data_IF_625336530623
#
_entry.id   IF_625336530623
#
_cell.length_a   1.000
_cell.length_b   1.000
_cell.length_c   1.000
_cell.angle_alpha   90.00
_cell.angle_beta   90.00
_cell.angle_gamma   90.00
#
_symmetry.space_group_name_H-M   'P 1'
#
loop_
_entity.id
_entity.type
_entity.pdbx_description
1 polymer ?
#
# COMPACT_ATOMS: atom_id res chain seq x y z
N UNK A 1 -11.26 -2.59 -36.96
CA UNK A 1 -12.18 -1.26 -36.86
C UNK A 1 -12.27 -1.00 -35.77
N UNK A 2 -11.35 -0.48 -34.47
CA UNK A 2 -11.34 1.05 -34.39
C UNK A 2 -13.01 1.18 -33.70
N UNK A 3 -12.61 1.32 -32.13
CA UNK A 3 -11.93 2.79 -31.53
C UNK A 3 -12.13 2.87 -30.47
N UNK A 4 -11.03 3.03 -29.88
CA UNK A 4 -10.64 3.36 -28.50
C UNK A 4 -10.81 4.78 -28.19
N UNK A 5 -11.84 5.33 -27.16
CA UNK A 5 -12.01 6.70 -27.43
C UNK A 5 -11.55 7.30 -25.67
N UNK A 6 -10.04 7.81 -26.01
CA UNK A 6 -9.46 8.39 -25.09
C UNK A 6 -10.23 9.63 -24.43
N UNK A 7 -10.45 8.95 -23.15
CA UNK A 7 -10.91 9.75 -22.20
C UNK A 7 -9.38 10.85 -21.68
N UNK A 8 -9.14 11.89 -22.35
CA UNK A 8 -8.74 12.49 -21.86
C UNK A 8 -8.66 13.21 -20.21
N UNK A 9 -8.23 13.16 -19.44
CA UNK A 9 -8.46 13.62 -18.02
C UNK A 9 -7.65 14.54 -17.73
N UNK A 10 -7.90 15.79 -17.50
CA UNK A 10 -7.05 16.31 -16.91
C UNK A 10 -7.41 16.54 -15.49
N UNK A 11 -6.65 16.16 -15.27
CA UNK A 11 -6.48 16.22 -12.97
C UNK A 11 -6.50 17.84 -13.19
N UNK A 12 -7.39 18.38 -12.38
CA UNK A 12 -7.11 19.52 -11.52
C UNK A 12 -7.36 19.25 -9.96
N UNK A 13 -6.58 19.10 -9.01
CA UNK A 13 -6.04 18.80 -7.86
C UNK A 13 -7.22 20.24 -7.02
N UNK A 14 -8.12 19.87 -5.95
CA UNK A 14 -8.84 21.11 -5.46
C UNK A 14 -7.55 21.64 -4.44
N UNK A 15 -6.98 21.37 -4.32
CA UNK A 15 -6.15 21.34 -3.04
C UNK A 15 -4.42 22.66 -3.21
N UNK A 16 -4.94 23.38 -4.93
CA UNK A 16 -4.23 23.88 -4.99
C UNK A 16 -5.22 25.33 -5.04
N UNK A 17 -6.18 25.45 -3.87
CA UNK A 17 -6.72 26.39 -4.19
C UNK A 17 -6.79 27.28 -2.78
N UNK A 18 -5.52 27.17 -2.06
CA UNK A 18 -5.12 27.76 -0.85
C UNK A 18 -4.05 28.53 -1.16
N UNK A 19 -3.23 28.98 -2.05
CA UNK A 19 -1.91 29.44 -1.37
C UNK A 19 -1.45 30.29 -2.70
N UNK A 20 -2.09 31.02 -3.74
CA UNK A 20 -1.54 31.90 -4.62
C UNK A 20 -2.84 33.04 -4.79
N UNK A 21 -3.85 32.94 -4.01
CA UNK A 21 -5.12 34.01 -4.28
C UNK A 21 -5.79 33.92 -5.33
N UNK A 22 -5.61 33.38 -6.39
CA UNK A 22 -6.08 33.45 -7.90
C UNK A 22 -6.87 31.85 -7.58
N UNK A 23 -7.71 31.47 -7.31
CA UNK A 23 -8.81 30.29 -7.33
C UNK A 23 -9.00 29.45 -9.13
N UNK A 24 -8.29 30.42 -10.21
CA UNK A 24 -8.41 30.06 -11.30
C UNK A 24 -7.26 29.63 -12.46
N UNK A 25 -6.11 29.80 -11.99
CA UNK A 25 -5.43 29.94 -12.75
C UNK A 25 -5.18 28.99 -14.21
N UNK A 26 -5.94 27.66 -13.39
CA UNK A 26 -5.40 26.62 -14.47
C UNK A 26 -6.65 26.64 -15.34
N UNK A 27 -7.98 27.22 -15.38
CA UNK A 27 -8.86 27.36 -16.46
C UNK A 27 -9.11 29.13 -17.24
N UNK A 28 -8.24 29.94 -16.44
CA UNK A 28 -8.31 31.33 -17.47
C UNK A 28 -7.49 31.59 -19.12
N UNK A 29 -7.05 30.90 -19.00
CA UNK A 29 -6.63 30.11 -20.73
C UNK A 29 -6.97 28.83 -21.35
N UNK A 30 -7.91 28.21 -20.29
CA UNK A 30 -8.59 27.04 -21.05
C UNK A 30 -9.45 27.06 -22.43
N UNK A 31 -10.16 26.89 -23.56
CA UNK A 31 -10.81 26.86 -24.38
C UNK A 31 -12.11 25.43 -23.67
N UNK A 32 -11.77 24.99 -22.89
CA UNK A 32 -13.01 24.25 -22.67
C UNK A 32 -13.47 24.30 -21.05
N UNK A 33 -13.05 25.15 -20.72
CA UNK A 33 -12.84 25.42 -19.09
C UNK A 33 -13.59 26.54 -18.83
N UNK A 34 -14.11 27.05 -17.59
CA UNK A 34 -14.30 28.88 -17.11
C UNK A 34 -14.80 28.65 -16.02
N UNK A 35 -14.03 29.91 -15.12
CA UNK A 35 -14.21 30.00 -13.49
C UNK A 35 -15.55 30.85 -13.28
N UNK A 36 -16.07 29.89 -12.44
CA UNK A 36 -17.55 30.34 -11.59
C UNK A 36 -17.14 29.80 -9.98
N UNK A 37 -17.63 31.03 -9.41
CA UNK A 37 -17.65 30.54 -7.99
C UNK A 37 -16.04 29.83 -7.30
N UNK A 38 -15.23 30.37 -7.93
CA UNK A 38 -13.79 30.02 -7.59
C UNK A 38 -13.20 28.37 -7.80
N UNK A 39 -14.36 27.80 -8.70
CA UNK A 39 -14.36 26.55 -9.24
C UNK A 39 -13.84 26.90 -11.06
N UNK A 40 -13.09 25.40 -11.29
CA UNK A 40 -13.11 25.60 -12.78
C UNK A 40 -14.22 24.75 -13.45
N UNK A 41 -15.29 25.27 -14.22
CA UNK A 41 -15.99 24.50 -14.71
C UNK A 41 -16.40 24.22 -16.46
N UNK A 42 -16.95 23.46 -16.58
CA UNK A 42 -17.07 23.35 -18.79
C UNK A 42 -17.93 24.21 -18.83
N UNK A 43 -17.52 25.09 -20.07
CA UNK A 43 -18.31 25.92 -20.71
C UNK A 43 -19.30 25.53 -21.46
N UNK A 44 -20.20 26.06 -21.29
CA UNK A 44 -22.09 25.42 -22.14
C UNK A 44 -21.40 25.03 -23.56
N UNK A 45 -22.17 23.77 -24.10
CA UNK A 45 -21.55 22.96 -25.13
C UNK A 45 -20.17 23.09 -25.28
N UNK A 46 -19.42 22.79 -24.94
CA UNK A 46 -18.06 22.19 -25.28
C UNK A 46 -18.22 21.10 -25.41
N UNK A 47 -17.24 20.00 -26.43
CA UNK A 47 -17.09 19.16 -26.66
C UNK A 47 -15.23 18.69 -27.07
N UNK A 48 -14.60 17.90 -26.47
CA UNK A 48 -13.68 17.12 -26.53
C UNK A 48 -13.75 15.84 -27.02
N UNK A 49 -13.20 15.45 -28.45
CA UNK A 49 -13.15 14.24 -29.37
C UNK A 49 -15.01 13.77 -29.54
N UNK A 50 -15.78 14.75 -29.32
CA UNK A 50 -17.45 14.19 -29.47
C UNK A 50 -17.99 14.26 -28.23
N UNK A 51 -17.42 14.41 -27.21
CA UNK A 51 -17.63 14.01 -25.86
C UNK A 51 -18.38 14.85 -25.08
N UNK A 52 -19.58 15.29 -24.63
CA UNK A 52 -19.60 16.84 -23.79
C UNK A 52 -19.11 17.05 -22.65
N UNK A 53 -18.18 17.90 -22.51
CA UNK A 53 -17.43 18.09 -21.33
C UNK A 53 -18.12 18.10 -20.17
N UNK A 54 -17.62 17.73 -19.14
CA UNK A 54 -18.18 17.09 -18.02
C UNK A 54 -17.10 17.49 -16.48
N UNK A 55 -17.81 18.25 -15.65
CA UNK A 55 -17.41 18.48 -14.68
C UNK A 55 -17.66 17.32 -13.62
N UNK A 56 -16.75 16.23 -13.17
CA UNK A 56 -16.77 15.80 -11.77
C UNK A 56 -16.57 16.18 -11.03
N UNK A 57 -17.68 16.69 -9.99
CA UNK A 57 -17.06 16.82 -8.68
C UNK A 57 -16.33 15.72 -8.05
N UNK A 58 -14.83 15.83 -7.01
CA UNK A 58 -14.22 14.88 -6.91
C UNK A 58 -15.43 14.01 -5.78
N UNK A 59 -15.58 13.02 -5.65
CA UNK A 59 -16.04 11.33 -5.22
C UNK A 59 -15.29 12.11 -3.99
N UNK A 60 -15.87 12.67 -2.92
CA UNK A 60 -16.11 12.51 -1.82
C UNK A 60 -15.88 10.83 -1.31
N UNK A 61 -14.55 10.64 -0.94
CA UNK A 61 -14.32 9.01 -0.83
C UNK A 61 -15.31 8.35 -0.51
N UNK A 62 -15.54 7.39 -1.04
CA UNK A 62 -16.81 6.05 -0.82
C UNK A 62 -16.02 5.35 -0.53
N UNK A 63 -16.90 5.17 1.17
CA UNK A 63 -16.19 3.86 2.23
C UNK A 63 -16.44 2.95 1.34
N UNK A 64 -15.30 2.26 1.21
CA UNK A 64 -15.38 0.94 0.19
C UNK A 64 -15.19 -0.35 1.15
N UNK A 65 -14.40 0.20 2.12
CA UNK A 65 -14.66 -1.01 3.57
C UNK A 65 -14.50 -0.63 4.63
N UNK A 66 -15.33 -1.22 6.20
CA UNK A 66 -14.98 -0.69 7.37
C UNK A 66 -15.91 0.48 7.96
N UNK A 67 -16.71 0.45 8.72
CA UNK A 67 -17.90 1.44 8.92
C UNK A 67 -17.51 2.57 9.65
N UNK A 68 -17.67 3.47 9.07
CA UNK A 68 -17.34 5.04 8.64
C UNK A 68 -18.35 6.14 10.71
N UNK A 69 -18.63 4.84 11.38
CA UNK A 69 -18.86 4.93 12.45
C UNK A 69 -18.19 4.74 14.25
N UNK A 70 -16.42 4.75 13.41
CA UNK A 70 -14.96 4.51 14.41
C UNK A 70 -15.18 3.72 15.29
N UNK A 71 -16.34 2.50 15.72
CA UNK A 71 -16.05 1.92 17.11
C UNK A 71 -15.27 0.40 16.63
N UNK A 72 -14.37 -0.15 17.26
CA UNK A 72 -13.79 -1.37 17.19
C UNK A 72 -15.10 -1.91 17.59
N UNK A 73 -14.49 -3.69 16.79
CA UNK A 73 -16.42 -4.58 17.44
C UNK A 73 -14.99 -5.67 16.40
N UNK A 74 -15.93 -7.43 16.93
CA UNK A 74 -15.60 -7.91 16.43
C UNK A 74 -16.44 -9.35 15.51
N UNK A 75 -17.78 -8.04 14.91
CA UNK A 75 -18.83 -9.15 14.36
C UNK A 75 -18.31 -8.62 12.68
N UNK A 76 -18.68 -8.95 11.79
CA UNK A 76 -19.08 -9.57 10.28
C UNK A 76 -18.93 -7.87 9.67
N UNK A 77 -19.23 -7.49 10.64
CA UNK A 77 -19.76 -5.57 10.73
C UNK A 77 -18.76 -4.77 11.21
N UNK A 78 -17.44 -4.82 11.73
CA UNK A 78 -16.73 -4.07 12.60
C UNK A 78 -15.26 -4.32 12.68
N UNK A 79 -14.11 -4.01 12.80
CA UNK A 79 -12.73 -4.36 12.31
C UNK A 79 -12.32 -3.84 13.57
N UNK A 80 -11.02 -4.70 14.49
CA UNK A 80 -10.34 -3.94 15.48
C UNK A 80 -8.77 -3.95 15.47
N UNK A 81 -8.30 -2.28 14.96
CA UNK A 81 -6.98 -2.16 14.65
C UNK A 81 -6.96 -2.46 13.11
N UNK A 82 -7.23 -2.62 11.88
CA UNK A 82 -6.86 -2.77 10.72
C UNK A 82 -5.75 -2.14 10.65
N UNK A 83 -4.92 -3.50 9.76
CA UNK A 83 -3.45 -3.41 9.44
C UNK A 83 -3.47 -3.10 8.06
N UNK A 84 -3.17 -3.75 7.31
CA UNK A 84 -2.68 -4.27 5.80
C UNK A 84 -3.88 -4.19 5.22
N UNK A 85 -4.25 -4.08 3.68
CA UNK A 85 -5.09 -4.09 2.78
C UNK A 85 -4.72 -4.72 0.93
N UNK A 86 -5.62 -5.38 1.03
CA UNK A 86 -5.34 -6.00 -0.51
C UNK A 86 -6.47 -5.91 -1.03
N UNK A 87 -6.62 -5.65 -2.61
CA UNK A 87 -7.53 -5.98 -3.54
C UNK A 87 -7.23 -6.96 -4.32
N UNK A 88 -8.76 -7.92 -4.34
CA UNK A 88 -8.57 -9.64 -5.11
C UNK A 88 -8.94 -8.88 -6.71
N UNK A 89 -8.31 -10.13 -7.21
CA UNK A 89 -8.55 -9.29 -9.23
C UNK A 89 -10.39 -10.11 -9.18
N UNK A 90 -10.56 -9.84 -8.35
CA UNK A 90 -12.60 -10.27 -8.32
C UNK A 90 -13.13 -8.75 -7.92
N UNK A 91 -12.17 -7.89 -7.51
CA UNK A 91 -12.44 -6.36 -6.98
C UNK A 91 -12.56 -6.52 -5.65
N UNK A 92 -12.82 -7.49 -4.98
CA UNK A 92 -12.98 -7.70 -3.17
C UNK A 92 -11.74 -7.10 -2.59
N UNK A 93 -12.00 -6.17 -1.66
CA UNK A 93 -11.44 -5.93 -0.63
C UNK A 93 -10.72 -6.82 0.33
N UNK A 94 -9.80 -6.89 0.48
CA UNK A 94 -9.60 -8.30 2.06
C UNK A 94 -8.63 -7.21 2.65
N UNK A 95 -9.21 -7.18 4.37
CA UNK A 95 -8.58 -6.25 4.96
C UNK A 95 -8.02 -7.44 6.16
N UNK A 96 -6.75 -7.03 6.74
CA UNK A 96 -5.96 -7.89 8.20
C UNK A 96 -6.74 -7.39 9.16
N UNK A 97 -7.81 -7.72 9.87
CA UNK A 97 -8.14 -7.39 11.19
C UNK A 97 -7.41 -7.75 12.38
N UNK A 98 -6.22 -7.12 12.56
CA UNK A 98 -5.37 -7.50 13.35
C UNK A 98 -5.93 -7.56 14.80
N UNK A 99 -6.67 -7.09 15.92
CA UNK A 99 -6.92 -6.92 16.71
C UNK A 99 -7.95 -7.83 16.99
N UNK A 100 -8.61 -8.77 15.97
CA UNK A 100 -9.58 -10.00 15.37
C UNK A 100 -8.81 -10.90 15.36
N UNK A 101 -7.79 -11.14 14.99
CA UNK A 101 -6.91 -12.54 14.66
C UNK A 101 -7.20 -12.92 13.13
N UNK A 102 -7.56 -12.29 12.34
CA UNK A 102 -8.39 -12.88 10.92
C UNK A 102 -8.36 -12.15 9.82
N UNK A 103 -8.56 -12.50 8.42
CA UNK A 103 -8.41 -11.66 7.55
C UNK A 103 -10.07 -11.27 7.03
N UNK A 104 -10.98 -10.79 6.89
CA UNK A 104 -12.25 -10.44 6.22
C UNK A 104 -12.13 -9.66 4.65
N UNK A 105 -12.68 -10.43 4.44
CA UNK A 105 -12.85 -10.80 2.57
C UNK A 105 -13.88 -8.93 2.54
N UNK A 106 -14.31 -8.64 1.64
CA UNK A 106 -15.57 -7.67 1.79
C UNK A 106 -16.05 -7.64 -0.08
N UNK A 107 -16.81 -7.73 -0.13
CA UNK A 107 -16.99 -7.50 -2.02
C UNK A 107 -17.37 -6.39 -2.47
N UNK A 108 -17.20 -5.66 -3.50
CA UNK A 108 -17.67 -4.35 -3.78
C UNK A 108 -18.72 -4.11 -3.59
N UNK A 109 -18.89 -3.24 -2.83
CA UNK A 109 -20.35 -2.29 -2.35
C UNK A 109 -21.18 -3.33 -1.17
N UNK A 110 -20.43 -4.51 -0.67
CA UNK A 110 -20.85 -5.18 0.83
C UNK A 110 -20.23 -4.47 1.89
N UNK A 111 -21.46 -4.23 2.76
CA UNK A 111 -20.97 -3.48 4.18
C UNK A 111 -20.63 -5.15 5.25
N UNK A 112 -20.92 -6.18 4.61
CA UNK A 112 -20.64 -7.30 5.73
C UNK A 112 -19.90 -8.03 5.10
N UNK A 113 -18.73 -8.37 5.54
CA UNK A 113 -17.50 -9.24 5.33
C UNK A 113 -17.73 -10.35 5.59
N UNK A 114 -17.02 -11.60 4.93
CA UNK A 114 -16.93 -13.03 5.75
C UNK A 114 -14.94 -12.96 5.86
N UNK A 115 -14.99 -14.07 6.53
CA UNK A 115 -13.78 -14.26 7.16
C UNK A 115 -12.99 -15.67 6.24
N UNK A 116 -12.03 -15.05 5.93
CA UNK A 116 -11.14 -15.92 4.72
C UNK A 116 -10.07 -16.41 5.04
N UNK A 117 -9.58 -16.18 6.41
CA UNK A 117 -8.19 -16.54 6.71
C UNK A 117 -8.27 -16.26 8.75
N UNK A 118 -7.67 -17.69 9.25
CA UNK A 118 -8.15 -17.27 10.42
C UNK A 118 -9.53 -17.62 11.23
N UNK A 119 -9.70 -18.05 12.33
CA UNK A 119 -10.63 -18.05 13.28
C UNK A 119 -11.42 -17.08 13.56
N UNK A 120 -10.61 -16.24 13.53
CA UNK A 120 -11.31 -15.21 14.95
C UNK A 120 -10.22 -15.17 16.33
N UNK A 121 -9.82 -16.05 16.52
CA UNK A 121 -9.20 -16.90 17.82
C UNK A 121 -7.02 -16.88 17.45
N UNK A 122 -6.82 -16.17 18.75
CA UNK A 122 -5.41 -16.14 18.82
C UNK A 122 -5.00 -17.77 18.68
N UNK A 123 -3.76 -17.89 17.88
CA UNK A 123 -3.14 -19.34 17.76
C UNK A 123 -1.92 -19.39 16.49
N UNK A 124 -1.53 -20.57 17.09
CA UNK A 124 -0.44 -20.76 15.86
C UNK A 124 -0.75 -22.25 14.82
N UNK A 125 -2.25 -22.86 15.50
CA UNK A 125 -2.90 -24.01 14.21
C UNK A 125 -2.90 -23.85 13.03
N UNK A 126 -2.65 -24.53 12.19
CA UNK A 126 -2.61 -24.17 10.56
C UNK A 126 -4.22 -23.81 9.99
N UNK A 127 -5.07 -23.72 10.96
CA UNK A 127 -5.92 -22.60 11.24
C UNK A 127 -6.00 -21.22 11.92
N UNK A 128 -5.69 -21.01 12.45
CA UNK A 128 -5.09 -20.23 13.13
C UNK A 128 -3.90 -19.08 12.65
N UNK A 129 -4.26 -17.57 12.96
CA UNK A 129 -3.40 -16.75 13.14
C UNK A 129 -3.40 -15.59 14.58
N UNK A 130 -2.08 -15.30 14.78
CA UNK A 130 -1.80 -14.18 16.00
C UNK A 130 -1.60 -12.98 15.24
N UNK A 131 -1.85 -12.12 15.63
CA UNK A 131 -1.81 -11.01 15.46
C UNK A 131 -1.34 -10.08 13.95
N UNK A 132 -2.45 -10.39 12.39
CA UNK A 132 -1.94 -10.79 11.65
C UNK A 132 -1.73 -8.83 11.14
N UNK A 133 -0.58 -8.79 10.10
CA UNK A 133 -0.11 -7.45 9.62
C UNK A 133 -0.27 -7.48 8.23
N UNK A 134 0.68 -7.50 7.28
CA UNK A 134 0.53 -7.13 5.90
C UNK A 134 -0.32 -8.68 4.96
N UNK A 135 -1.13 -8.40 4.04
CA UNK A 135 -1.07 -9.28 3.13
C UNK A 135 -1.13 -8.92 2.07
N UNK A 136 -1.26 -10.10 0.87
CA UNK A 136 -1.19 -10.12 -0.50
C UNK A 136 -2.16 -11.22 -1.18
N UNK A 137 -2.60 -10.74 -2.18
CA UNK A 137 -3.89 -12.09 -2.72
C UNK A 137 -3.21 -12.02 -4.07
N UNK A 138 -2.60 -13.26 -4.64
CA UNK A 138 -2.55 -13.46 -6.00
C UNK A 138 -3.82 -13.39 -6.83
N UNK A 139 -2.99 -13.53 -8.21
CA UNK A 139 -4.41 -13.92 -9.25
C UNK A 139 -5.22 -14.89 -9.02
N UNK A 140 -4.94 -16.13 -8.35
CA UNK A 140 -5.43 -17.58 -7.99
C UNK A 140 -6.52 -17.26 -6.87
N UNK A 141 -6.26 -16.01 -6.26
CA UNK A 141 -6.71 -15.77 -5.09
C UNK A 141 -6.64 -16.57 -3.91
N UNK A 142 -5.37 -16.86 -4.15
CA UNK A 142 -4.68 -16.87 -2.56
C UNK A 142 -4.37 -15.95 -1.75
N UNK A 143 -4.09 -16.63 -0.87
CA UNK A 143 -4.10 -15.43 0.36
C UNK A 143 -2.87 -15.39 0.99
N UNK A 144 -1.58 -14.65 1.26
CA UNK A 144 -0.18 -14.50 2.07
C UNK A 144 -0.39 -13.85 3.15
N UNK A 145 -0.54 -14.26 4.14
CA UNK A 145 -0.42 -13.22 5.36
C UNK A 145 0.38 -13.43 6.24
N UNK A 146 1.13 -12.19 6.85
CA UNK A 146 1.86 -12.07 7.80
C UNK A 146 1.68 -12.39 9.29
N UNK A 147 1.96 -13.43 9.50
CA UNK A 147 1.26 -14.07 10.58
C UNK A 147 2.30 -13.33 12.01
N UNK A 148 2.32 -12.28 12.43
CA UNK A 148 3.84 -11.62 12.94
C UNK A 148 4.05 -11.74 14.14
N UNK A 149 3.16 -12.35 15.38
CA UNK A 149 3.12 -13.31 16.90
C UNK A 149 3.43 -14.52 17.01
N UNK A 150 3.60 -15.30 15.57
CA UNK A 150 3.78 -16.36 14.79
C UNK A 150 5.16 -16.19 14.49
N UNK A 151 5.69 -14.91 14.31
CA UNK A 151 7.01 -15.11 13.05
C UNK A 151 7.29 -16.02 12.14
N UNK A 152 6.01 -16.25 10.97
CA UNK A 152 6.21 -16.85 10.18
C UNK A 152 5.18 -16.06 9.04
N UNK A 153 5.36 -16.41 7.71
CA UNK A 153 3.93 -16.33 7.04
C UNK A 153 3.12 -17.27 6.14
N UNK A 154 2.24 -17.25 6.34
CA UNK A 154 1.30 -18.40 6.00
C UNK A 154 0.49 -18.10 4.64
N UNK A 155 0.32 -19.38 4.26
CA UNK A 155 -0.55 -19.13 2.46
C UNK A 155 -2.01 -19.88 2.91
N UNK A 156 -2.46 -19.49 2.74
CA UNK A 156 -4.10 -19.92 2.18
C UNK A 156 -4.55 -20.10 0.71
N UNK A 157 -4.58 -21.10 0.61
CA UNK A 157 -5.35 -21.73 -0.96
C UNK A 157 -6.95 -20.77 -1.62
N UNK A 158 -7.32 -20.24 -2.05
CA UNK A 158 -8.95 -20.27 -2.67
C UNK A 158 -9.71 -21.27 -1.46
N UNK A 159 -10.70 -20.42 -0.54
CA UNK A 159 -11.35 -20.97 -0.04
C UNK A 159 -10.82 -22.34 0.71
N UNK A 160 -9.49 -22.20 1.18
CA UNK A 160 -9.16 -23.26 2.13
C UNK A 160 -9.31 -22.96 3.51
N UNK A 161 -9.07 -24.12 4.19
CA UNK A 161 -9.64 -23.50 5.96
C UNK A 161 -8.48 -23.66 6.77
N UNK A 162 -7.31 -24.28 6.28
CA UNK A 162 -5.64 -24.34 7.04
C UNK A 162 -4.93 -23.56 6.36
N UNK A 163 -4.07 -22.81 6.09
CA UNK A 163 -2.96 -22.28 5.96
C UNK A 163 -1.75 -23.36 5.64
N UNK A 164 -0.64 -23.10 4.90
CA UNK A 164 0.63 -23.33 5.06
C UNK A 164 1.49 -22.67 5.13
N UNK A 165 3.06 -22.59 6.40
CA UNK A 165 3.83 -22.23 6.27
C UNK A 165 5.04 -21.88 5.22
N UNK A 166 4.85 -20.39 4.54
CA UNK A 166 5.69 -20.14 3.17
C UNK A 166 7.23 -19.91 3.48
N UNK A 167 7.38 -18.97 4.66
CA UNK A 167 8.08 -18.51 5.13
C UNK A 167 8.15 -18.60 7.03
N UNK A 168 10.00 -18.34 7.40
CA UNK A 168 10.19 -18.18 8.96
C UNK A 168 10.37 -19.94 9.70
N UNK A 169 9.85 -19.87 10.94
CA UNK A 169 9.72 -21.11 10.96
C UNK A 169 8.56 -21.16 12.49
N UNK A 170 8.15 -20.53 12.54
CA UNK A 170 7.22 -20.15 13.85
C UNK A 170 7.89 -20.21 15.04
N UNK A 171 9.35 -19.18 15.28
CA UNK A 171 9.69 -19.52 15.92
C UNK A 171 10.77 -17.66 16.03
N UNK A 172 10.52 -17.07 17.22
CA UNK A 172 11.40 -15.82 16.69
C UNK A 172 13.19 -16.05 16.50
N UNK A 173 13.75 -14.65 15.76
CA UNK A 173 15.26 -15.18 15.73
C UNK A 173 15.57 -14.53 14.39
N UNK A 174 16.79 -14.41 14.21
CA UNK A 174 17.18 -13.39 13.10
C UNK A 174 18.38 -14.37 12.12
N UNK A 175 18.04 -15.47 12.11
CA UNK A 175 19.08 -16.62 11.34
C UNK A 175 18.53 -16.51 10.05
N UNK A 176 18.55 -16.87 8.98
CA UNK A 176 18.21 -16.49 7.37
C UNK A 176 16.85 -17.38 7.46
N UNK A 177 16.44 -18.67 8.18
CA UNK A 177 15.54 -19.22 8.47
C UNK A 177 14.42 -18.50 9.37
N UNK A 178 14.11 -17.33 10.18
CA UNK A 178 13.81 -16.79 11.16
C UNK A 178 13.72 -15.91 11.13
N UNK A 179 12.46 -14.75 11.29
CA UNK A 179 11.97 -13.60 11.89
C UNK A 179 11.73 -13.10 13.35
N UNK A 180 12.32 -11.89 13.62
CA UNK A 180 11.91 -11.31 15.15
C UNK A 180 10.80 -10.67 14.96
N UNK A 181 10.31 -9.90 13.67
CA UNK A 181 9.04 -9.54 13.72
C UNK A 181 8.62 -9.14 12.30
N UNK A 182 8.20 -9.94 11.58
CA UNK A 182 8.12 -9.55 10.34
C UNK A 182 6.45 -8.83 10.02
N UNK A 183 6.83 -7.52 9.08
CA UNK A 183 5.66 -6.85 9.13
C UNK A 183 5.19 -6.83 7.79
N UNK A 184 5.92 -6.40 6.27
CA UNK A 184 5.65 -6.51 5.40
C UNK A 184 5.93 -7.38 4.38
N UNK A 185 5.07 -7.29 3.18
CA UNK A 185 4.75 -8.48 2.60
C UNK A 185 4.80 -8.08 1.07
N UNK A 186 5.42 -8.36 0.26
CA UNK A 186 5.26 -9.01 -1.40
C UNK A 186 5.27 -10.28 -1.68
N UNK A 187 5.23 -10.17 -2.82
CA UNK A 187 4.84 -11.92 -3.37
C UNK A 187 5.42 -11.50 -5.61
N UNK A 188 6.02 -11.87 -5.55
CA UNK A 188 6.30 -12.32 -6.97
C UNK A 188 5.05 -12.94 -7.71
N UNK A 189 5.54 -12.99 -9.79
CA UNK A 189 4.95 -14.37 -10.08
C UNK A 189 5.38 -15.41 -9.85
N UNK A 190 6.04 -15.75 -9.86
CA UNK A 190 6.96 -17.11 -9.13
C UNK A 190 6.96 -17.78 -7.93
N UNK A 191 6.13 -16.69 -7.11
CA UNK A 191 5.63 -16.70 -5.90
C UNK A 191 6.76 -16.36 -4.81
N UNK A 192 8.33 -16.00 -5.21
CA UNK A 192 9.20 -15.74 -3.96
C UNK A 192 8.16 -14.69 -3.15
N UNK A 193 8.50 -14.86 -1.95
CA UNK A 193 7.77 -13.95 -0.48
C UNK A 193 9.00 -13.11 -0.33
N UNK A 194 8.63 -11.96 -0.01
CA UNK A 194 9.41 -10.84 0.22
C UNK A 194 8.87 -10.70 1.35
N UNK A 195 9.67 -10.49 2.92
CA UNK A 195 9.09 -9.79 4.33
C UNK A 195 10.31 -8.68 4.39
N UNK A 196 9.47 -7.94 4.76
CA UNK A 196 9.96 -6.97 6.42
C UNK A 196 10.54 -7.76 7.47
N UNK A 197 11.81 -7.59 7.73
CA UNK A 197 12.11 -8.37 9.62
C UNK A 197 12.47 -6.73 9.85
N UNK A 198 10.98 -6.28 10.68
CA UNK A 198 11.59 -5.03 11.08
C UNK A 198 12.32 -5.06 12.19
N UNK A 199 12.42 -5.37 13.23
CA UNK A 199 13.50 -5.24 14.33
C UNK A 199 14.96 -5.52 13.51
N UNK A 200 14.84 -6.65 12.96
CA UNK A 200 16.25 -6.98 12.56
C UNK A 200 16.81 -5.88 11.14
N UNK A 201 15.93 -5.25 10.39
CA UNK A 201 16.59 -3.90 9.60
C UNK A 201 16.86 -4.32 8.33
N UNK A 202 16.04 -5.36 7.52
CA UNK A 202 16.85 -6.06 6.63
C UNK A 202 15.31 -6.44 5.83
N UNK A 203 14.82 -6.72 4.96
CA UNK A 203 14.31 -7.75 4.05
C UNK A 203 14.62 -8.69 3.41
N UNK A 204 13.94 -9.87 3.59
CA UNK A 204 14.34 -11.38 3.61
C UNK A 204 13.67 -11.95 1.90
N UNK A 205 14.01 -12.47 1.57
CA UNK A 205 13.25 -13.19 0.23
C UNK A 205 13.35 -14.81 0.43
N UNK A 206 12.16 -15.32 0.10
CA UNK A 206 12.14 -16.86 0.43
C UNK A 206 11.59 -17.80 -1.29
N UNK A 207 12.55 -18.22 -1.89
CA UNK A 207 11.80 -18.99 -3.11
C UNK A 207 10.49 -19.84 -2.80
N UNK A 208 9.67 -20.69 -3.49
CA UNK A 208 8.83 -21.68 -3.02
C UNK A 208 9.74 -22.68 -2.68
N UNK A 209 8.73 -23.09 -1.30
CA UNK A 209 9.62 -24.37 -1.08
C UNK A 209 10.61 -24.23 -0.21
N UNK A 210 11.53 -23.22 -0.24
CA UNK A 210 12.96 -22.78 0.32
C UNK A 210 12.93 -22.73 1.82
N UNK A 211 13.45 -23.73 2.39
CA UNK A 211 13.68 -23.50 3.74
C UNK A 211 14.57 -22.51 4.32
N UNK A 212 15.34 -21.83 4.02
CA UNK A 212 15.95 -20.82 4.33
C UNK A 212 15.30 -19.45 3.16
N UNK A 213 15.66 -18.08 4.11
CA UNK A 213 15.61 -17.04 3.50
C UNK A 213 17.20 -16.78 2.39
N UNK A 214 16.90 -15.69 1.58
CA UNK A 214 18.32 -14.70 0.85
C UNK A 214 17.69 -12.92 1.50
N UNK A 215 18.47 -12.39 2.02
CA UNK A 215 18.82 -11.22 2.60
C UNK A 215 18.79 -10.44 1.25
N UNK A 216 17.97 -9.75 0.68
CA UNK A 216 17.93 -8.87 -0.71
C UNK A 216 17.88 -7.39 -0.33
N UNK A 217 17.51 -6.86 0.60
CA UNK A 217 18.20 -5.03 0.95
C UNK A 217 18.12 -4.99 2.63
N UNK A 218 18.67 -4.22 3.42
CA UNK A 218 18.87 -3.96 4.64
C UNK A 218 20.79 -4.46 4.45
N UNK A 219 21.16 -4.63 5.71
CA UNK A 219 22.72 -4.76 6.05
C UNK A 219 22.73 -6.08 7.38
N UNK A 220 20.66 -5.57 8.18
CA UNK A 220 21.29 -5.91 9.40
C UNK A 220 21.15 -5.29 10.23
N UNK A 221 21.44 -4.04 10.30
CA UNK A 221 22.21 -3.06 11.19
C UNK A 221 21.26 -1.73 10.90
N UNK A 222 21.00 -1.63 11.90
CA UNK A 222 19.93 0.22 11.36
C UNK A 222 21.21 0.91 11.48
N UNK A 223 20.35 2.04 10.25
CA UNK A 223 21.28 3.44 10.15
C UNK A 223 20.54 3.53 8.66
N UNK A 224 20.85 5.33 8.41
CA UNK A 224 20.47 5.60 7.23
C UNK A 224 21.38 5.98 6.40
N UNK A 225 22.29 5.06 5.77
CA UNK A 225 22.77 5.20 4.50
C UNK A 225 21.87 4.81 3.61
N UNK A 226 22.38 4.85 2.78
CA UNK A 226 21.36 4.17 1.47
C UNK A 226 21.12 2.52 1.62
N UNK A 227 22.25 2.24 1.94
CA UNK A 227 22.22 0.29 2.06
C UNK A 227 21.74 -0.09 3.04
N UNK A 228 21.63 0.95 4.32
CA UNK A 228 20.99 0.51 5.48
C UNK A 228 19.64 1.05 5.90
N UNK A 229 18.70 0.49 6.46
CA UNK A 229 17.40 0.75 6.79
C UNK A 229 17.10 0.65 8.10
N UNK A 230 16.61 1.61 8.49
CA UNK A 230 15.65 1.76 10.09
C UNK A 230 14.29 1.40 10.30
N UNK A 231 13.90 0.07 10.81
CA UNK A 231 12.41 -0.33 11.10
C UNK A 231 11.50 -0.54 9.54
N UNK A 232 12.21 -1.06 8.94
CA UNK A 232 11.60 -1.60 7.51
C UNK A 232 9.99 -1.75 7.33
N UNK A 233 8.97 -1.51 7.10
CA UNK A 233 7.69 -2.16 7.01
C UNK A 233 7.41 -2.64 5.34
N UNK A 234 6.37 -2.17 4.88
CA UNK A 234 5.36 -1.94 3.78
C UNK A 234 6.50 -1.92 2.85
N UNK A 235 6.33 -2.81 1.86
CA UNK A 235 6.64 -3.04 0.92
C UNK A 235 6.19 -3.30 -0.74
N UNK A 236 6.92 -3.13 -1.52
CA UNK A 236 6.09 -3.21 -2.91
C UNK A 236 6.48 -3.79 -4.21
N UNK A 237 6.65 -5.11 -4.83
CA UNK A 237 7.66 -5.64 -5.74
C UNK A 237 7.01 -5.16 -7.07
N UNK A 238 7.56 -4.04 -7.57
CA UNK A 238 7.37 -3.50 -9.56
C UNK A 238 8.14 -4.74 -10.11
N UNK A 239 7.67 -5.90 -10.47
CA UNK A 239 7.35 -6.97 -11.20
C UNK A 239 8.06 -6.68 -12.62
N UNK A 240 7.78 -5.69 -13.09
CA UNK A 240 7.76 -5.40 -14.61
C UNK A 240 9.17 -4.46 -14.68
N UNK A 241 9.78 -3.85 -13.66
CA UNK A 241 11.12 -3.36 -13.94
C UNK A 241 12.20 -3.83 -12.52
N UNK A 242 11.90 -4.96 -12.10
CA UNK A 242 12.25 -5.66 -11.02
C UNK A 242 13.03 -4.83 -9.68
N UNK A 243 12.08 -3.82 -9.73
CA UNK A 243 12.35 -3.03 -8.31
C UNK A 243 11.50 -3.15 -6.84
N UNK A 244 12.09 -3.33 -5.88
CA UNK A 244 11.88 -3.69 -4.53
C UNK A 244 11.46 -1.89 -3.58
N UNK A 245 10.01 -1.36 -3.69
CA UNK A 245 9.95 -0.16 -3.32
C UNK A 245 9.57 -0.71 -1.56
N UNK A 246 9.96 -0.11 -0.39
CA UNK A 246 10.57 -0.29 0.75
C UNK A 246 10.15 1.13 1.77
N UNK A 247 8.95 0.97 2.29
CA UNK A 247 9.16 1.90 3.42
C UNK A 247 10.03 1.69 4.51
N UNK A 248 11.01 2.36 4.31
CA UNK A 248 12.04 3.03 5.83
C UNK A 248 11.62 4.11 6.94
N UNK A 249 10.71 3.13 7.45
CA UNK A 249 9.62 3.60 8.95
C UNK A 249 10.49 5.26 9.28
N UNK A 250 11.70 4.31 10.30
CA UNK A 250 12.24 5.32 11.38
C UNK A 250 13.29 6.46 10.24
N UNK A 251 13.66 5.81 9.22
CA UNK A 251 14.24 7.16 8.32
C UNK A 251 13.41 7.98 7.50
N UNK A 252 11.54 7.84 7.61
CA UNK A 252 11.01 8.59 6.93
C UNK A 252 10.94 8.82 5.77
N UNK A 253 11.61 8.14 4.88
CA UNK A 253 11.50 7.43 3.74
C UNK A 253 11.13 6.56 2.91
N UNK A 254 11.17 6.54 1.63
CA UNK A 254 10.57 5.55 0.59
C UNK A 254 11.70 5.19 -0.25
N UNK A 255 12.60 3.46 0.00
CA UNK A 255 13.28 3.33 -0.60
C UNK A 255 13.11 2.41 -2.04
N UNK A 256 13.95 2.81 -3.15
CA UNK A 256 13.11 1.65 -4.21
C UNK A 256 14.75 0.84 -4.93
N UNK A 257 14.90 -0.17 -4.50
CA UNK A 257 15.84 -1.01 -4.75
C UNK A 257 15.62 -1.70 -5.70
N UNK A 258 16.92 -1.94 -6.73
CA UNK A 258 17.31 -2.80 -7.79
C UNK A 258 17.46 -4.07 -7.53
N UNK A 259 16.88 -5.14 -7.97
CA UNK A 259 16.84 -6.03 -7.52
C UNK A 259 17.52 -7.43 -8.08
N UNK A 260 18.12 -6.92 -9.53
CA UNK A 260 19.06 -7.49 -10.62
C UNK A 260 20.64 -7.44 -10.80
N UNK A 261 21.31 -7.20 -8.94
CA UNK A 261 22.63 -7.39 -8.97
C UNK A 261 23.52 -5.86 -8.12
N UNK A 262 22.54 -5.04 -7.79
CA UNK A 262 22.85 -4.23 -6.47
C UNK A 262 23.95 -3.17 -7.01
N UNK A 263 23.58 -1.69 -7.19
CA UNK A 263 24.14 -0.65 -7.05
C UNK A 263 23.23 0.00 -7.08
N UNK A 264 22.10 0.53 -7.71
CA UNK A 264 20.86 1.57 -7.64
C UNK A 264 20.06 1.19 -6.68
N UNK A 265 20.48 2.31 -5.80
CA UNK A 265 19.04 2.31 -4.45
C UNK A 265 19.01 3.97 -4.45
N UNK A 266 17.51 4.05 -4.24
CA UNK A 266 17.31 5.82 -4.75
C UNK A 266 16.12 5.91 -3.67
N UNK A 267 16.11 7.14 -2.99
CA UNK A 267 15.13 7.72 -2.26
C UNK A 267 14.30 8.04 -2.92
N UNK A 268 13.14 7.68 -3.66
CA UNK A 268 11.96 8.09 -4.38
C UNK A 268 10.75 9.03 -3.55
N UNK A 269 10.59 9.31 -2.05
CA UNK A 269 9.79 9.84 -1.52
C UNK A 269 10.43 10.33 -0.05
N UNK A 270 10.33 11.56 0.71
CA UNK A 270 10.67 11.42 2.00
C UNK A 270 12.11 11.71 2.07
N UNK A 271 12.69 11.73 3.17
CA UNK A 271 14.14 10.99 3.34
C UNK A 271 14.79 12.99 4.03
N UNK A 272 13.67 13.94 3.96
CA UNK A 272 14.23 14.96 4.41
C UNK A 272 14.39 15.20 5.86
N UNK A 273 14.30 14.39 6.72
CA UNK A 273 13.75 14.66 8.19
C UNK A 273 12.14 14.35 8.23
N UNK A 274 12.37 14.29 9.75
CA UNK A 274 10.71 14.24 10.09
C UNK A 274 10.10 15.44 9.94
N UNK A 275 8.85 15.12 9.33
CA UNK A 275 7.89 16.39 9.44
C UNK A 275 6.41 16.56 8.73
N UNK A 276 5.94 17.36 8.67
CA UNK A 276 4.40 17.57 7.66
C UNK A 276 4.51 18.62 6.34
N UNK A 277 5.72 19.02 6.43
CA UNK A 277 6.47 19.51 4.87
C UNK A 277 5.96 18.70 3.38
N UNK A 278 5.86 19.06 2.46
CA UNK A 278 5.30 17.71 1.72
C UNK A 278 6.42 16.90 0.86
N UNK A 279 7.38 17.64 1.00
CA UNK A 279 9.01 17.16 1.03
C UNK A 279 9.15 15.94 2.19
N UNK A 280 8.29 15.80 3.14
CA UNK A 280 9.23 15.18 4.33
C UNK A 280 7.76 14.34 4.80
N UNK A 281 8.35 13.15 5.20
CA UNK A 281 7.42 11.94 5.51
C UNK A 281 7.50 11.77 7.30
N UNK A 282 6.64 11.38 7.93
CA UNK A 282 6.26 11.01 9.60
C UNK A 282 6.05 9.24 9.30
N UNK A 283 7.12 8.54 9.36
CA UNK A 283 6.57 6.88 9.89
C UNK A 283 6.09 6.69 8.93
N UNK A 284 6.25 6.60 7.39
CA UNK A 284 5.21 5.95 6.28
C UNK A 284 5.33 4.59 6.37
N UNK A 285 3.99 4.01 6.91
CA UNK A 285 4.04 2.02 6.15
C UNK A 285 3.84 1.63 5.21
N UNK A 286 2.17 2.28 4.80
CA UNK A 286 1.74 1.67 3.88
C UNK A 286 2.78 2.20 2.35
N UNK A 287 2.70 1.37 1.56
CA UNK A 287 3.03 1.81 -0.01
C UNK A 287 2.43 1.29 -0.97
N UNK A 288 1.98 1.76 -2.15
CA UNK A 288 1.89 0.77 -3.46
C UNK A 288 1.82 2.21 -4.42
N UNK A 289 2.24 1.24 -5.67
CA UNK A 289 2.71 1.90 -7.02
C UNK A 289 2.09 1.55 -7.66
N UNK A 290 1.64 2.79 -8.74
CA UNK A 290 1.20 2.60 -10.22
C UNK A 290 1.72 1.91 -11.14
N UNK A 291 1.56 0.83 -11.48
CA UNK A 291 1.99 0.23 -12.56
C UNK A 291 1.97 0.78 -14.22
N UNK A 292 1.30 1.40 -14.16
CA UNK A 292 1.00 2.62 -15.08
C UNK A 292 2.18 3.86 -15.25
N UNK A 293 1.74 4.58 -14.40
CA UNK A 293 2.73 5.71 -13.93
C UNK A 293 3.84 5.91 -13.24
N UNK A 294 4.23 4.90 -12.23
CA UNK A 294 5.19 4.58 -11.14
C UNK A 294 4.63 5.70 -9.78
N UNK A 295 3.39 6.58 -10.21
CA UNK A 295 3.15 6.99 -8.84
C UNK A 295 3.41 6.34 -7.48
N UNK A 296 3.43 6.60 -6.72
CA UNK A 296 3.82 6.09 -5.40
C UNK A 296 2.94 6.62 -4.49
N UNK A 297 2.26 5.80 -3.89
CA UNK A 297 1.27 6.17 -2.93
C UNK A 297 1.43 5.69 -1.52
N UNK A 298 1.86 6.73 -0.68
CA UNK A 298 2.08 6.56 0.83
C UNK A 298 1.52 6.76 1.96
N UNK A 299 1.10 6.06 3.17
CA UNK A 299 0.19 5.97 3.76
C UNK A 299 1.04 6.86 4.81
N UNK A 300 1.53 7.79 5.24
CA UNK A 300 2.38 9.01 5.85
C UNK A 300 2.00 8.98 6.84
N UNK A 301 1.68 7.44 7.89
CA UNK A 301 1.15 7.01 9.07
C UNK A 301 0.67 8.15 10.40
N UNK A 302 1.77 8.62 10.77
CA UNK A 302 1.91 9.76 12.09
C UNK A 302 1.47 10.73 11.61
N UNK A 303 1.64 11.58 10.03
CA UNK A 303 0.61 12.81 9.99
C UNK A 303 -0.98 12.76 9.18
N UNK A 304 -1.25 11.44 9.62
CA UNK A 304 -2.40 11.17 9.44
C UNK A 304 -3.28 11.55 8.20
N UNK A 305 -2.21 11.30 6.77
CA UNK A 305 -2.45 11.54 5.84
C UNK A 305 -1.28 11.04 4.34
N UNK A 306 -2.36 10.66 3.46
CA UNK A 306 -1.83 9.84 2.17
C UNK A 306 -1.48 10.75 0.98
N UNK A 307 0.27 10.52 0.88
CA UNK A 307 0.87 11.37 -0.14
C UNK A 307 1.02 10.57 -1.33
N UNK A 308 0.64 11.56 -2.31
CA UNK A 308 1.20 11.35 -3.84
C UNK A 308 2.60 11.75 -4.14
N UNK A 309 3.62 10.69 -4.32
CA UNK A 309 4.67 10.94 -5.26
C UNK A 309 5.07 11.04 -6.54
N UNK A 310 4.96 11.52 -7.56
CA UNK A 310 5.42 10.98 -8.75
C UNK A 310 6.82 10.84 -9.31
N UNK A 311 7.08 10.03 -9.94
CA UNK A 311 8.49 9.73 -10.74
C UNK A 311 9.65 10.95 -10.61
N UNK A 312 10.38 10.92 -9.91
CA UNK A 312 11.28 12.27 -10.04
C UNK A 312 10.79 13.69 -9.42
N UNK A 313 9.56 13.48 -8.81
CA UNK A 313 9.12 14.68 -7.73
C UNK A 313 9.94 14.77 -6.64
N UNK A 314 10.02 16.24 -6.27
CA UNK A 314 11.03 16.50 -4.59
C UNK A 314 10.10 16.63 -3.58
N UNK A 315 8.74 17.11 -4.04
CA UNK A 315 8.07 16.96 -3.03
C UNK A 315 6.61 16.47 -2.93
N UNK A 316 5.93 15.78 -2.57
CA UNK A 316 4.54 15.09 -2.34
C UNK A 316 3.57 15.88 -2.51
N UNK A 317 1.96 15.03 -2.54
CA UNK A 317 0.66 15.80 -2.73
C UNK A 317 0.16 15.33 -1.88
N UNK A 318 -0.38 16.18 -0.86
CA UNK A 318 -1.60 15.35 0.05
C UNK A 318 -2.64 14.93 -1.27
N UNK A 319 -3.34 13.68 -0.79
CA UNK A 319 -4.88 13.10 -1.62
C UNK A 319 -5.74 12.76 -0.68
N UNK A 320 -5.52 12.31 0.27
CA UNK A 320 -6.31 12.24 1.15
C UNK A 320 -6.09 12.58 2.83
N UNK A 321 -6.93 12.91 3.99
CA UNK A 321 -6.36 13.06 5.49
C UNK A 321 -5.79 14.08 5.47
N UNK A 322 -5.59 14.53 6.68
CA UNK A 322 -5.08 16.14 7.42
C UNK A 322 -4.02 17.00 6.72
N UNK A 323 -4.08 17.99 6.10
CA UNK A 323 -2.60 18.76 5.62
C UNK A 323 -2.11 19.35 6.77
#
# INVERSE_FOLDING_TARGET
SSSHSYIGIIELSPEHFANQGRPCLFCENSRYLTCINSTCQCQPNTYFNGLMCQTTSLQSGTTVAGFGNGTAGSSLTALNSPWGIAIGIDGSLYVSDYGNNRVIKLQEGSLIGAITVGTGIAGNSADQINLPLELYVDSSSNIYVVDNDNYRVMLWGKNATMGTMVAGTGTQGSTSNRFREPTGLSVDSIRNVYVSDFTTHRIMKWAPNATFGTMVAGTGILGNTSQQLNQPAGLYFDEFNSYLYIADVSNHRIQRYYLGGSTNITTVAGGNGLGIGNHQLNTPYGICVSKKTGDVYIADTYNHRVQLWTPGATNGVTIAGIV
#
